data_IF_413146280377
#
_entry.id   IF_413146280377
#
_cell.length_a   1.000
_cell.length_b   1.000
_cell.length_c   1.000
_cell.angle_alpha   90.00
_cell.angle_beta   90.00
_cell.angle_gamma   90.00
#
_symmetry.space_group_name_H-M   'P 1'
#
loop_
_entity.id
_entity.type
_entity.pdbx_description
1 polymer ?
#
# COMPACT_ATOMS: atom_id res chain seq x y z
N UNK A 1 -10.94 9.34 3.05
CA UNK A 1 -10.68 7.78 3.13
C UNK A 1 -9.18 7.96 2.85
N UNK A 2 -8.86 6.29 2.70
CA UNK A 2 -7.26 6.13 2.10
C UNK A 2 -7.82 4.90 1.29
N UNK A 3 -6.51 4.34 0.61
CA UNK A 3 -6.63 3.14 0.15
C UNK A 3 -5.48 1.85 0.90
N UNK A 4 -6.14 0.68 1.18
CA UNK A 4 -5.32 -0.55 1.38
C UNK A 4 -4.85 -1.14 0.24
N UNK A 5 -3.76 -1.45 -0.06
CA UNK A 5 -3.35 -2.24 -1.21
C UNK A 5 -2.20 -3.29 -0.72
N UNK A 6 -2.66 -4.72 -0.98
CA UNK A 6 -1.67 -5.50 -0.79
C UNK A 6 -0.96 -5.52 -2.46
N UNK A 7 0.58 -5.29 -2.29
CA UNK A 7 1.41 -5.12 -3.72
C UNK A 7 2.32 -6.53 -3.20
N UNK A 8 1.88 -7.36 -4.16
CA UNK A 8 2.25 -9.15 -4.24
C UNK A 8 3.70 -8.87 -4.70
N UNK A 9 3.95 -8.04 -5.81
CA UNK A 9 5.11 -7.98 -6.94
C UNK A 9 5.95 -6.96 -6.68
N UNK A 10 5.75 -6.10 -5.19
CA UNK A 10 6.65 -5.15 -5.28
C UNK A 10 7.78 -5.16 -5.48
N UNK A 11 8.85 -6.18 -5.08
CA UNK A 11 10.74 -6.22 -5.43
C UNK A 11 10.51 -5.99 -7.20
N UNK A 12 9.56 -6.85 -8.04
CA UNK A 12 9.64 -7.09 -9.26
C UNK A 12 9.17 -5.63 -9.59
N UNK A 13 7.99 -5.09 -9.26
CA UNK A 13 7.91 -3.88 -9.79
C UNK A 13 9.04 -2.64 -9.60
N UNK A 14 9.34 -2.64 -8.56
CA UNK A 14 10.79 -1.94 -8.53
C UNK A 14 11.49 -2.53 -9.24
N UNK A 15 12.11 -3.38 -9.52
CA UNK A 15 13.44 -3.99 -10.30
C UNK A 15 13.15 -3.55 -11.90
N UNK A 16 11.40 -3.93 -12.34
CA UNK A 16 10.93 -3.10 -13.31
C UNK A 16 11.00 -1.78 -13.80
N UNK A 17 11.27 -1.00 -13.05
CA UNK A 17 11.00 0.02 -13.17
C UNK A 17 9.52 0.88 -13.22
N UNK A 18 8.54 -0.23 -12.37
CA UNK A 18 7.22 0.54 -12.26
C UNK A 18 6.72 1.09 -11.31
N UNK A 19 7.48 2.12 -10.87
CA UNK A 19 6.76 3.29 -10.50
C UNK A 19 5.78 3.94 -10.22
N UNK A 20 4.91 4.39 -9.16
CA UNK A 20 4.24 5.85 -9.98
C UNK A 20 2.85 5.10 -10.14
N UNK A 21 2.57 3.69 -10.40
CA UNK A 21 1.26 3.28 -10.62
C UNK A 21 0.97 2.02 -9.65
N UNK A 22 -0.55 1.89 -9.33
CA UNK A 22 -0.71 0.73 -9.19
C UNK A 22 -1.85 0.31 -9.57
N UNK A 23 -2.06 -1.03 -9.82
CA UNK A 23 -3.51 -1.27 -10.58
C UNK A 23 -4.22 -2.55 -10.28
N UNK A 24 -5.36 -2.69 -11.13
CA UNK A 24 -6.21 -3.98 -10.70
C UNK A 24 -6.95 -4.35 -12.26
N UNK A 25 -7.59 -5.27 -12.80
CA UNK A 25 -8.63 -5.84 -13.39
C UNK A 25 -9.64 -5.34 -13.25
N UNK A 26 -10.10 -5.38 -11.93
CA UNK A 26 -10.93 -5.44 -10.90
C UNK A 26 -11.61 -3.90 -10.93
N UNK A 27 -12.86 -3.40 -11.05
CA UNK A 27 -13.34 -2.26 -11.45
C UNK A 27 -13.50 -1.89 -9.37
N UNK A 28 -13.26 -2.50 -8.46
CA UNK A 28 -13.01 -2.03 -7.38
C UNK A 28 -11.66 -0.87 -7.14
N UNK A 29 -11.01 -0.49 -8.25
CA UNK A 29 -10.19 0.13 -7.65
C UNK A 29 -10.47 1.69 -8.35
N UNK A 30 -11.39 1.73 -9.17
CA UNK A 30 -12.41 2.62 -9.68
C UNK A 30 -13.07 3.59 -9.00
N UNK A 31 -13.86 2.27 -8.42
CA UNK A 31 -14.80 2.89 -6.89
C UNK A 31 -14.42 3.31 -6.04
N UNK A 32 -13.20 2.71 -5.79
CA UNK A 32 -12.12 3.60 -4.47
C UNK A 32 -11.92 5.39 -4.84
N UNK A 33 -11.31 5.76 -6.22
CA UNK A 33 -10.75 6.47 -6.80
C UNK A 33 -12.33 7.48 -6.57
N UNK A 34 -13.19 7.16 -7.27
CA UNK A 34 -14.38 8.49 -6.73
C UNK A 34 -14.31 8.89 -5.86
N UNK A 35 -14.10 8.31 -4.48
CA UNK A 35 -14.21 8.72 -3.13
C UNK A 35 -13.14 9.60 -2.92
N UNK A 36 -12.28 10.24 -3.94
CA UNK A 36 -11.33 10.74 -3.57
C UNK A 36 -10.05 10.96 -2.13
N UNK A 37 -9.58 8.96 -2.99
CA UNK A 37 -8.37 8.66 -1.55
C UNK A 37 -7.60 9.63 -1.60
N UNK A 38 -7.01 9.97 -0.39
CA UNK A 38 -5.49 11.29 -0.45
C UNK A 38 -4.28 10.31 -0.45
N UNK A 39 -4.41 8.95 -0.14
CA UNK A 39 -3.41 7.87 -0.01
C UNK A 39 -3.69 6.64 -0.22
N UNK A 40 -2.56 5.99 -1.10
CA UNK A 40 -2.69 4.70 -0.74
C UNK A 40 -1.41 3.84 -0.32
N UNK A 41 -2.25 3.17 0.98
CA UNK A 41 -0.91 2.09 1.82
C UNK A 41 -0.65 0.86 1.46
N UNK A 42 0.56 0.38 1.23
CA UNK A 42 1.18 -0.56 0.47
C UNK A 42 1.43 -1.60 1.28
N UNK A 43 0.92 -3.02 1.39
CA UNK A 43 1.40 -4.42 2.49
C UNK A 43 2.07 -5.06 1.26
N UNK A 44 2.63 -5.89 2.22
CA UNK A 44 2.96 -7.20 1.37
C UNK A 44 3.07 -8.18 2.69
N UNK A 45 3.06 -9.48 1.91
CA UNK A 45 2.90 -11.27 2.47
C UNK A 45 4.36 -11.06 2.59
N UNK A 46 5.25 -10.94 4.26
CA UNK A 46 6.35 -11.17 4.48
C UNK A 46 6.85 -13.14 3.99
N UNK A 47 7.91 -13.12 3.59
CA UNK A 47 8.32 -14.72 2.87
C UNK A 47 7.95 -15.62 4.51
N UNK A 48 7.18 -16.96 4.29
CA UNK A 48 7.45 -17.65 5.40
C UNK A 48 6.00 -17.34 6.32
N UNK A 49 5.62 -16.27 6.45
CA UNK A 49 4.59 -15.68 7.26
C UNK A 49 3.18 -15.27 6.53
N UNK A 50 2.60 -16.73 6.13
CA UNK A 50 1.60 -16.84 5.66
C UNK A 50 0.39 -15.63 6.30
N UNK A 51 -0.93 -14.87 6.15
CA UNK A 51 -1.61 -14.38 6.80
C UNK A 51 -0.84 -13.04 7.78
N UNK A 52 0.34 -12.47 7.35
CA UNK A 52 0.83 -11.98 8.09
C UNK A 52 0.79 -10.50 6.86
N UNK A 53 0.84 -9.62 7.42
CA UNK A 53 1.37 -8.04 6.40
C UNK A 53 2.19 -7.21 7.30
N UNK A 54 3.19 -7.07 6.27
CA UNK A 54 4.18 -6.05 6.33
C UNK A 54 3.96 -4.87 5.19
N UNK A 55 4.09 -3.83 6.30
CA UNK A 55 3.74 -2.67 5.69
C UNK A 55 5.13 -1.69 4.86
N UNK A 56 4.85 -1.78 3.39
CA UNK A 56 5.77 -1.13 2.46
C UNK A 56 6.18 0.36 2.56
N UNK A 57 4.80 1.11 2.34
CA UNK A 57 4.67 2.71 2.12
C UNK A 57 3.34 3.20 2.18
N UNK A 58 3.29 4.37 2.37
CA UNK A 58 2.43 5.16 1.72
C UNK A 58 2.24 5.97 0.52
N UNK A 59 1.75 6.26 -0.53
CA UNK A 59 1.97 6.95 -1.85
C UNK A 59 0.90 8.12 -1.62
N UNK A 60 1.39 9.53 -1.93
CA UNK A 60 0.44 10.28 -2.26
C UNK A 60 -0.48 10.00 -3.57
N UNK A 61 -1.44 9.97 -3.87
CA UNK A 61 -2.09 9.85 -4.97
C UNK A 61 -2.23 10.87 -5.79
N UNK A 62 -2.31 10.79 -7.26
CA UNK A 62 -2.02 11.91 -7.61
C UNK A 62 -3.19 11.30 -9.06
N UNK A 63 -3.93 12.70 -9.93
CA UNK A 63 -4.08 12.39 -11.45
C UNK A 63 -2.94 12.12 -12.35
N UNK A 64 -2.11 12.49 -12.07
CA UNK A 64 -0.97 13.03 -13.16
C UNK A 64 -0.42 11.55 -13.12
N UNK A 65 -0.58 10.73 -14.33
CA UNK A 65 0.24 10.05 -15.06
C UNK A 65 1.32 9.86 -15.28
N UNK A 66 2.23 9.17 -14.49
CA UNK A 66 4.12 8.94 -14.58
C UNK A 66 4.19 9.00 -16.00
N UNK A 67 5.21 9.29 -16.33
CA UNK A 67 5.86 9.31 -17.53
C UNK A 67 6.57 8.31 -18.25
N UNK A 68 6.90 7.02 -17.33
CA UNK A 68 7.18 5.80 -17.05
C UNK A 68 6.29 4.96 -17.19
N UNK A 69 4.92 5.49 -17.35
CA UNK A 69 3.69 4.41 -17.21
C UNK A 69 3.42 3.59 -18.64
N UNK A 70 3.74 2.10 -18.22
CA UNK A 70 3.18 0.86 -19.45
C UNK A 70 1.89 0.73 -18.65
N UNK A 71 0.95 0.80 -19.76
CA UNK A 71 -0.45 0.10 -19.13
C UNK A 71 -0.37 -1.21 -19.16
N UNK A 72 -0.63 -1.70 -17.98
CA UNK A 72 -0.61 -3.34 -17.63
C UNK A 72 -1.93 -4.00 -17.23
N UNK A 73 -2.70 -2.76 -16.31
CA UNK A 73 -3.91 -3.32 -15.71
C UNK A 73 -5.27 -2.51 -16.59
N UNK A 74 -6.23 -3.03 -16.40
CA UNK A 74 -7.18 -2.02 -17.24
C UNK A 74 -7.88 -0.81 -16.15
N UNK A 75 -7.53 -0.98 -15.04
CA UNK A 75 -8.33 0.22 -13.87
C UNK A 75 -6.45 0.52 -13.30
N UNK A 76 -6.05 1.62 -13.20
CA UNK A 76 -4.94 2.20 -12.88
C UNK A 76 -4.87 3.10 -11.93
N UNK A 77 -4.11 3.65 -10.75
CA UNK A 77 -4.22 4.53 -9.78
C UNK A 77 -2.56 5.05 -9.96
N UNK A 78 -2.37 6.29 -9.57
CA UNK A 78 -1.08 6.73 -10.37
C UNK A 78 -1.12 7.62 -8.57
N UNK A 79 -0.03 7.45 -8.11
CA UNK A 79 0.80 8.20 -7.32
C UNK A 79 2.32 8.91 -7.13
N UNK A 80 2.23 10.08 -6.72
CA UNK A 80 3.41 10.98 -7.28
C UNK A 80 4.40 10.36 -6.53
N UNK A 81 5.56 9.66 -7.10
CA UNK A 81 6.35 8.98 -6.42
C UNK A 81 7.87 9.66 -5.72
N UNK A 82 7.80 11.00 -6.42
CA UNK A 82 8.96 12.17 -5.91
C UNK A 82 8.32 13.18 -4.89
N UNK A 83 7.03 12.88 -4.87
CA UNK A 83 6.44 13.31 -3.41
C UNK A 83 7.20 13.57 -2.15
N UNK A 84 7.36 14.54 -1.47
CA UNK A 84 7.75 14.12 0.11
C UNK A 84 6.88 13.56 1.24
N UNK A 85 5.64 13.22 0.30
CA UNK A 85 4.89 12.61 0.96
C UNK A 85 4.28 11.11 0.86
N UNK A 86 5.62 11.07 -0.29
CA UNK A 86 5.40 9.35 -0.88
C UNK A 86 6.58 8.50 0.17
N UNK A 87 6.88 7.53 0.77
CA UNK A 87 7.22 7.32 1.76
C UNK A 87 7.77 5.76 1.61
N UNK A 88 8.60 5.13 2.06
CA UNK A 88 8.74 3.53 2.00
C UNK A 88 9.26 3.78 3.72
N UNK A 89 8.72 2.28 4.51
CA UNK A 89 8.73 2.29 5.77
C UNK A 89 10.29 1.81 5.90
N UNK A 90 11.26 1.69 6.77
CA UNK A 90 12.62 0.84 5.91
C UNK A 90 12.97 -0.01 7.80
N UNK A 91 12.20 -0.29 8.36
CA UNK A 91 12.39 -0.73 9.64
C UNK A 91 10.97 -1.50 9.80
N UNK A 92 10.19 -2.00 8.81
CA UNK A 92 8.59 -2.55 9.16
C UNK A 92 8.69 -4.24 8.56
N UNK A 93 9.81 -4.52 8.03
CA UNK A 93 10.33 -6.44 8.74
C UNK A 93 10.88 -6.64 9.61
N UNK A 94 10.87 -5.76 10.97
CA UNK A 94 11.30 -6.50 12.21
C UNK A 94 9.91 -7.12 12.59
N UNK A 95 10.26 -8.40 13.20
CA UNK A 95 9.06 -9.00 13.60
C UNK A 95 7.87 -8.55 14.46
N UNK A 96 8.30 -7.95 15.46
CA UNK A 96 7.36 -7.02 16.43
C UNK A 96 6.48 -6.21 15.30
N UNK A 97 7.06 -5.45 14.40
CA UNK A 97 6.19 -4.53 13.98
C UNK A 97 5.20 -5.10 12.46
N UNK A 98 5.71 -6.24 12.13
CA UNK A 98 4.93 -6.74 11.11
C UNK A 98 3.80 -7.97 11.67
N UNK A 99 3.89 -8.08 13.39
CA UNK A 99 2.64 -8.24 14.08
C UNK A 99 1.64 -7.30 14.46
N UNK A 100 2.51 -6.06 14.64
CA UNK A 100 1.41 -4.60 15.09
C UNK A 100 1.10 -4.32 14.19
N UNK A 101 1.04 -4.71 12.28
CA UNK A 101 0.48 -4.04 11.59
C UNK A 101 -0.52 -5.46 11.31
N UNK A 102 -0.27 -6.65 11.50
CA UNK A 102 -0.79 -7.64 11.39
C UNK A 102 -2.04 -7.70 12.26
N UNK A 103 -1.74 -7.94 13.43
CA UNK A 103 -2.46 -7.42 14.49
C UNK A 103 -3.54 -6.31 14.73
N UNK A 104 -3.33 -5.32 14.11
CA UNK A 104 -4.05 -3.61 13.67
C UNK A 104 -5.21 -3.89 13.00
N UNK A 105 -5.58 -4.69 11.61
CA UNK A 105 -5.52 -5.08 10.83
C UNK A 105 -6.66 -6.21 11.03
N UNK A 106 -5.77 -7.71 11.59
CA UNK A 106 -7.26 -8.58 11.53
C UNK A 106 -7.77 -8.39 12.87
N UNK A 107 -7.72 -7.32 14.03
CA UNK A 107 -9.00 -7.10 14.66
C UNK A 107 -9.85 -6.23 13.97
N UNK A 108 -9.84 -5.40 12.87
CA UNK A 108 -10.69 -4.91 12.40
C UNK A 108 -11.71 -5.88 11.41
N UNK A 109 -10.38 -6.61 10.74
CA UNK A 109 -11.29 -7.03 9.43
C UNK A 109 -12.16 -8.51 10.19
N UNK A 110 -11.66 -8.79 11.36
CA UNK A 110 -12.26 -9.84 11.48
C UNK A 110 -13.58 -8.99 12.26
N UNK A 111 -13.71 -8.49 12.88
CA UNK A 111 -14.75 -7.78 13.96
C UNK A 111 -15.72 -7.14 12.75
N UNK A 112 -15.60 -7.11 11.10
CA UNK A 112 -16.38 -7.17 10.07
C UNK A 112 -16.58 -8.36 9.72
N UNK A 113 -16.33 -9.48 9.92
CA UNK A 113 -16.49 -10.67 9.37
C UNK A 113 -15.89 -10.79 7.60
N UNK A 114 -15.31 -9.78 7.46
CA UNK A 114 -14.74 -9.98 6.03
C UNK A 114 -13.11 -10.11 5.54
N UNK A 115 -12.64 -10.92 6.29
CA UNK A 115 -10.98 -10.89 6.08
C UNK A 115 -11.47 -12.54 5.22
N UNK A 116 -11.00 -12.17 3.68
CA UNK A 116 -10.57 -12.85 3.09
C UNK A 116 -9.84 -12.06 2.18
N UNK A 117 -8.55 -12.47 1.89
CA UNK A 117 -7.45 -12.18 1.16
C UNK A 117 -8.29 -12.45 -0.24
N UNK A 118 -9.18 -12.87 -0.30
CA UNK A 118 -9.70 -13.19 -1.73
C UNK A 118 -10.83 -12.26 -2.34
N UNK A 119 -10.99 -11.11 -1.76
CA UNK A 119 -12.23 -10.43 -2.31
C UNK A 119 -10.86 -9.42 -3.07
N UNK A 120 -11.73 -8.92 -4.22
CA UNK A 120 -10.88 -8.80 -5.66
C UNK A 120 -9.55 -8.32 -5.17
N UNK A 121 -8.57 -8.91 -5.62
CA UNK A 121 -6.80 -8.94 -5.32
C UNK A 121 -6.54 -7.70 -4.28
N UNK A 122 -6.59 -8.13 -2.76
CA UNK A 122 -5.84 -7.13 -2.40
C UNK A 122 -6.12 -5.87 -2.37
N UNK A 123 -7.19 -5.29 -2.92
CA UNK A 123 -7.41 -3.56 -2.57
C UNK A 123 -8.65 -3.31 -1.65
N UNK A 124 -8.59 -2.27 -0.68
CA UNK A 124 -9.50 -2.13 0.23
C UNK A 124 -9.72 -0.76 0.75
N UNK A 125 -10.88 -0.03 1.15
CA UNK A 125 -10.79 1.25 1.70
C UNK A 125 -10.31 0.83 3.21
N UNK A 126 -9.73 1.81 3.79
CA UNK A 126 -9.25 2.00 4.80
C UNK A 126 -10.48 3.52 5.25
N UNK A 127 -11.37 3.61 5.92
CA UNK A 127 -12.19 4.62 6.70
C UNK A 127 -11.56 5.75 7.21
N UNK A 128 -12.19 6.68 7.68
CA UNK A 128 -10.88 7.72 8.20
C UNK A 128 -10.51 7.41 9.76
N UNK A 129 -11.61 6.97 10.69
CA UNK A 129 -11.25 6.40 11.69
C UNK A 129 -9.97 5.09 12.09
N UNK A 130 -9.98 4.17 10.92
CA UNK A 130 -9.21 3.48 10.56
C UNK A 130 -7.62 4.03 10.14
N UNK A 131 -7.33 4.53 9.27
CA UNK A 131 -6.46 5.90 9.11
C UNK A 131 -5.52 6.47 9.97
N UNK A 132 -6.88 7.41 10.71
CA UNK A 132 -6.45 7.82 11.70
C UNK A 132 -5.51 6.76 13.11
N UNK A 133 -5.95 5.95 13.53
CA UNK A 133 -5.41 4.96 13.99
C UNK A 133 -4.39 4.25 13.32
N UNK A 134 -4.29 4.24 12.36
CA UNK A 134 -2.73 3.40 11.79
C UNK A 134 -1.93 4.53 11.76
N UNK A 135 -1.98 5.74 11.42
CA UNK A 135 -1.51 6.47 11.42
C UNK A 135 -0.15 6.88 12.51
N UNK A 136 -1.18 7.00 13.30
CA UNK A 136 -0.96 7.09 14.90
C UNK A 136 0.26 5.56 15.70
N UNK A 137 -0.57 4.33 14.75
CA UNK A 137 0.59 3.14 14.62
C UNK A 137 1.92 3.48 14.50
N UNK A 138 2.07 3.81 12.99
CA UNK A 138 3.34 3.58 12.50
C UNK A 138 4.06 5.17 12.69
N UNK A 139 3.66 5.85 13.41
CA UNK A 139 4.00 7.01 13.34
C UNK A 139 5.42 7.15 13.77
N UNK A 140 6.29 6.36 14.94
CA UNK A 140 6.93 5.83 15.23
C UNK A 140 7.98 5.27 13.76
N UNK A 141 7.55 4.63 12.94
CA UNK A 141 8.37 4.03 11.75
C UNK A 141 9.34 4.53 11.49
N UNK A 142 10.66 3.71 11.45
CA UNK A 142 11.34 4.90 10.50
C UNK A 142 11.00 4.43 8.54
N UNK A 143 11.01 5.84 8.44
CA UNK A 143 10.66 5.76 7.02
C UNK A 143 11.36 7.08 6.08
N UNK A 144 11.62 6.91 4.82
CA UNK A 144 12.61 7.48 3.93
C UNK A 144 11.40 7.82 3.00
N UNK A 145 12.09 8.54 2.48
CA UNK A 145 11.23 9.32 0.84
C UNK A 145 11.28 8.24 -0.08
N UNK A 146 10.31 8.09 -1.03
CA UNK A 146 10.43 6.64 -1.53
C UNK A 146 11.28 6.69 -2.45
N UNK A 147 11.80 7.64 -3.70
CA UNK A 147 12.69 7.44 -4.19
C UNK A 147 14.13 7.37 -3.74
N UNK A 148 14.35 7.99 -2.74
CA UNK A 148 15.48 7.96 -1.89
C UNK A 148 15.72 6.43 -1.30
N UNK A 149 14.52 5.69 -0.80
CA UNK A 149 14.64 4.75 -0.52
C UNK A 149 14.86 3.49 -1.85
N UNK A 150 14.21 3.54 -2.64
CA UNK A 150 14.37 2.73 -3.85
C UNK A 150 15.67 2.64 -4.48
N UNK A 151 16.33 3.70 -4.24
CA UNK A 151 17.51 4.10 -4.62
C UNK A 151 18.77 3.17 -4.04
N UNK A 152 18.65 2.83 -2.75
CA UNK A 152 19.55 1.78 -2.49
C UNK A 152 19.30 0.59 -2.64
N UNK A 153 17.46 -0.04 -3.30
CA UNK A 153 17.45 -1.01 -3.51
C UNK A 153 17.76 -1.25 -5.08
N UNK A 154 18.16 -0.72 -6.05
CA UNK A 154 18.75 -1.16 -6.97
C UNK A 154 20.17 -1.23 -7.27
#
# INVERSE_FOLDING_TARGET
MDIFYHWKDFALDVKEGRIGTLGSDGAALEQLKERLPRKVWTFTTPKGRKDRLQLIGSFLITESKPVSFVPKWKHNLFYDAASPRSVLYTDSDLPEKIDEVSDYFNRRFNATGKFSLHGEKGIREMEADVVRGFENLVQGYARVQLMDGLAGML
#
